data_IF_566225920054
#
_entry.id   IF_566225920054
#
_cell.length_a   1.000
_cell.length_b   1.000
_cell.length_c   1.000
_cell.angle_alpha   90.00
_cell.angle_beta   90.00
_cell.angle_gamma   90.00
#
_symmetry.space_group_name_H-M   'P 1'
#
loop_
_entity.id
_entity.type
_entity.pdbx_description
1 polymer ?
#
# COMPACT_ATOMS: atom_id res chain seq x y z
N UNK A 1 -29.51 4.10 -15.65
CA UNK A 1 -28.13 4.16 -14.52
C UNK A 1 -27.45 3.86 -15.29
N UNK A 2 -25.94 4.62 -14.36
CA UNK A 2 -24.81 4.40 -15.10
C UNK A 2 -24.24 2.78 -14.79
N UNK A 3 -23.85 2.01 -15.04
CA UNK A 3 -23.21 0.82 -15.34
C UNK A 3 -21.84 1.23 -14.47
N UNK A 4 -22.40 0.22 -13.00
CA UNK A 4 -20.40 0.10 -12.60
C UNK A 4 -19.66 -0.60 -13.33
N UNK A 5 -18.60 -0.05 -13.61
CA UNK A 5 -17.34 -0.94 -14.18
C UNK A 5 -16.80 -1.23 -13.45
N UNK A 6 -16.23 -2.95 -12.92
CA UNK A 6 -15.52 -3.76 -11.47
C UNK A 6 -14.41 -3.03 -12.09
N UNK A 7 -13.46 -2.85 -11.01
CA UNK A 7 -11.51 -2.62 -11.06
C UNK A 7 -11.23 -3.84 -10.42
N UNK A 8 -11.65 -4.29 -10.09
CA UNK A 8 -10.89 -5.53 -9.21
C UNK A 8 -10.81 -5.14 -7.61
N UNK A 9 -10.37 -6.14 -6.62
CA UNK A 9 -9.97 -5.87 -5.77
C UNK A 9 -11.29 -5.22 -4.40
N UNK A 10 -12.32 -4.98 -4.96
CA UNK A 10 -13.84 -4.35 -4.55
C UNK A 10 -13.82 -2.87 -4.93
N UNK A 11 -12.57 -2.61 -5.85
CA UNK A 11 -12.81 -1.58 -6.63
C UNK A 11 -14.14 -1.46 -7.82
N UNK A 12 -15.00 -0.77 -7.88
CA UNK A 12 -15.78 -0.03 -8.99
C UNK A 12 -15.54 1.23 -9.21
N UNK A 13 -16.43 1.75 -10.14
CA UNK A 13 -16.35 3.07 -11.10
C UNK A 13 -17.36 2.76 -11.99
N UNK A 14 -17.90 4.41 -11.93
CA UNK A 14 -19.03 4.84 -13.37
C UNK A 14 -18.38 6.17 -14.01
N UNK A 15 -18.75 6.71 -14.68
CA UNK A 15 -18.22 7.85 -15.04
C UNK A 15 -17.90 9.14 -14.45
N UNK A 16 -18.42 9.10 -13.33
CA UNK A 16 -18.42 10.14 -12.56
C UNK A 16 -18.09 10.23 -11.18
N UNK A 17 -18.17 8.66 -10.66
CA UNK A 17 -17.70 8.38 -9.40
C UNK A 17 -16.71 7.21 -8.70
N UNK A 18 -16.35 6.24 -8.37
CA UNK A 18 -14.87 5.58 -7.51
C UNK A 18 -16.23 4.98 -6.46
N UNK A 19 -16.18 3.83 -6.18
CA UNK A 19 -16.65 3.01 -5.34
C UNK A 19 -15.62 1.95 -4.53
N UNK A 20 -15.73 1.69 -3.39
CA UNK A 20 -15.12 0.52 -2.90
C UNK A 20 -16.22 -0.58 -2.15
N UNK A 21 -15.82 -1.42 -1.97
CA UNK A 21 -17.38 -2.54 -1.37
C UNK A 21 -18.79 -1.69 -1.39
N UNK A 22 -18.99 -1.35 -2.36
CA UNK A 22 -20.56 -0.06 -2.80
C UNK A 22 -20.78 0.69 -2.41
N UNK A 23 -19.47 1.62 -1.82
CA UNK A 23 -19.56 2.64 -1.24
C UNK A 23 -18.62 3.72 -1.67
N UNK A 24 -19.70 4.76 -2.34
CA UNK A 24 -18.56 6.17 -2.99
C UNK A 24 -17.51 6.30 -2.34
N UNK A 25 -16.41 6.51 -2.95
CA UNK A 25 -15.13 7.59 -2.58
C UNK A 25 -15.08 8.74 -2.41
N UNK A 26 -15.40 9.42 -1.56
CA UNK A 26 -15.29 10.52 -1.67
C UNK A 26 -14.12 11.84 -1.98
N UNK A 27 -13.78 12.18 -3.01
CA UNK A 27 -12.61 12.97 -3.78
C UNK A 27 -12.02 12.15 -4.65
N UNK A 28 -12.36 11.01 -4.96
CA UNK A 28 -12.06 10.13 -5.99
C UNK A 28 -11.99 10.76 -7.54
N UNK A 29 -11.16 10.35 -8.34
CA UNK A 29 -11.27 10.88 -9.42
C UNK A 29 -11.29 9.67 -10.25
N UNK A 30 -12.58 8.99 -10.72
CA UNK A 30 -13.01 8.32 -11.86
C UNK A 30 -12.45 7.84 -12.85
N UNK A 31 -11.96 9.02 -13.63
CA UNK A 31 -11.27 9.20 -14.99
C UNK A 31 -10.00 8.50 -15.07
N UNK A 32 -9.27 8.46 -14.01
CA UNK A 32 -7.95 8.15 -14.27
C UNK A 32 -7.46 7.73 -13.00
N UNK A 33 -8.57 7.03 -12.23
CA UNK A 33 -8.43 5.89 -10.76
C UNK A 33 -7.75 4.35 -11.53
N UNK A 34 -6.66 4.50 -10.68
CA UNK A 34 -6.08 3.10 -11.30
C UNK A 34 -5.96 2.17 -9.72
N UNK A 35 -6.29 1.30 -9.89
CA UNK A 35 -6.32 0.00 -9.29
C UNK A 35 -4.95 -0.79 -9.17
N UNK A 36 -4.19 -0.47 -7.86
CA UNK A 36 -2.81 -0.98 -8.00
C UNK A 36 -2.80 -3.32 -7.37
N UNK A 37 -1.74 -3.56 -6.75
CA UNK A 37 -1.76 -4.67 -6.49
C UNK A 37 -2.11 -4.71 -4.67
N UNK A 38 -3.10 -5.56 -4.28
CA UNK A 38 -2.77 -5.53 -2.59
C UNK A 38 -3.76 -4.82 -2.26
N UNK A 39 -5.17 -4.50 -2.75
CA UNK A 39 -6.48 -3.32 -2.45
C UNK A 39 -5.48 -1.70 -2.32
N UNK A 40 -4.77 -1.47 -3.21
CA UNK A 40 -3.83 -0.60 -3.01
C UNK A 40 -4.63 0.31 -4.06
N UNK A 41 -4.78 1.38 -4.13
CA UNK A 41 -5.20 2.37 -5.78
C UNK A 41 -5.19 3.18 -5.65
N UNK A 42 -4.61 4.33 -6.66
CA UNK A 42 -4.40 6.11 -6.99
C UNK A 42 -4.78 6.68 -7.91
N UNK A 43 -5.17 8.06 -7.57
CA UNK A 43 -5.43 8.86 -8.79
C UNK A 43 -4.72 9.66 -8.71
N UNK A 44 -4.40 10.94 -9.70
CA UNK A 44 -3.36 12.19 -8.94
C UNK A 44 -3.03 12.91 -8.41
N UNK A 45 -3.97 12.89 -7.09
CA UNK A 45 -4.10 13.64 -5.88
C UNK A 45 -3.92 13.09 -4.53
N UNK A 46 -4.16 11.57 -4.81
CA UNK A 46 -4.39 10.53 -3.19
C UNK A 46 -4.14 8.96 -4.07
N UNK A 47 -3.61 8.32 -2.91
CA UNK A 47 -3.23 6.88 -2.93
C UNK A 47 -4.31 6.62 -1.77
N UNK A 48 -5.02 5.82 -2.13
CA UNK A 48 -6.13 5.11 -1.59
C UNK A 48 -5.74 2.93 -0.75
N UNK A 49 -6.15 3.00 0.07
CA UNK A 49 -6.15 1.35 0.37
C UNK A 49 -7.81 0.96 0.93
N UNK A 50 -8.00 -0.13 0.53
CA UNK A 50 -9.89 -0.38 0.44
C UNK A 50 -10.37 0.87 0.30
N UNK A 51 -10.37 1.84 -0.40
CA UNK A 51 -11.08 3.00 -0.61
C UNK A 51 -10.89 4.47 0.63
N UNK A 52 -10.02 3.67 1.50
CA UNK A 52 -9.44 4.78 2.11
C UNK A 52 -8.28 5.43 2.25
N UNK A 53 -8.59 7.55 1.38
CA UNK A 53 -7.04 8.07 1.58
C UNK A 53 -6.18 7.95 2.46
N UNK A 54 -4.90 7.26 1.99
CA UNK A 54 -3.61 7.73 2.54
C UNK A 54 -2.61 9.07 2.75
N UNK A 55 -2.74 9.11 3.74
CA UNK A 55 -2.70 10.66 4.14
C UNK A 55 -1.41 11.09 3.79
N UNK A 56 -0.53 12.15 2.99
CA UNK A 56 0.91 11.97 3.14
C UNK A 56 1.89 11.37 2.24
N UNK A 57 0.99 10.16 1.88
CA UNK A 57 1.37 9.39 0.36
C UNK A 57 1.76 10.31 -0.95
N UNK A 58 2.87 9.73 -1.28
CA UNK A 58 2.96 10.76 -3.00
C UNK A 58 2.80 9.68 -4.00
N UNK A 59 1.62 10.14 -4.48
CA UNK A 59 0.92 9.18 -6.30
C UNK A 59 2.12 9.45 -6.94
N UNK A 60 3.12 10.14 -7.31
CA UNK A 60 4.17 9.99 -7.95
C UNK A 60 5.36 9.00 -7.67
N UNK A 61 5.25 8.80 -6.57
CA UNK A 61 6.49 7.92 -6.55
C UNK A 61 5.99 6.37 -5.74
N UNK A 62 4.62 6.45 -5.69
CA UNK A 62 4.02 5.32 -4.56
C UNK A 62 3.69 4.16 -5.56
N UNK A 63 4.27 2.88 -5.00
CA UNK A 63 4.26 1.68 -5.42
C UNK A 63 4.05 0.41 -4.89
N UNK A 64 3.29 -0.26 -4.99
CA UNK A 64 3.40 -1.76 -4.58
C UNK A 64 4.37 -2.27 -4.11
N UNK A 65 4.54 -2.83 -3.41
CA UNK A 65 5.48 -4.15 -2.85
C UNK A 65 5.54 -5.28 -2.93
N UNK A 66 4.17 -6.11 -2.36
CA UNK A 66 3.57 -6.89 -2.20
C UNK A 66 3.06 -7.33 -0.95
N UNK A 67 2.22 -8.45 -0.54
CA UNK A 67 1.95 -8.60 1.15
C UNK A 67 1.83 -7.97 1.55
N UNK A 68 0.66 -6.87 1.37
CA UNK A 68 -0.19 -5.80 1.50
C UNK A 68 0.95 -4.91 1.70
N UNK A 69 2.89 -4.67 1.73
CA UNK A 69 3.26 -3.46 1.65
C UNK A 69 3.00 -2.37 0.33
N UNK A 70 3.21 -1.55 0.66
CA UNK A 70 3.46 0.09 -0.09
C UNK A 70 4.79 0.54 -0.35
N UNK A 71 5.22 1.59 -0.77
CA UNK A 71 5.97 2.81 -0.58
C UNK A 71 6.13 3.76 -1.75
N UNK A 72 6.25 4.89 -0.99
CA UNK A 72 6.80 5.93 -2.02
C UNK A 72 8.21 6.76 -1.38
N UNK A 73 8.69 7.63 -1.98
CA UNK A 73 10.09 7.64 -2.01
C UNK A 73 10.49 7.77 -0.40
N UNK A 74 9.33 8.48 0.22
CA UNK A 74 9.79 9.01 1.66
C UNK A 74 9.23 7.84 2.91
N UNK A 75 8.00 7.04 2.30
CA UNK A 75 7.85 6.51 3.69
C UNK A 75 7.54 5.32 3.19
N UNK A 76 7.28 4.24 4.20
CA UNK A 76 6.81 2.79 3.61
C UNK A 76 5.28 2.13 4.27
N UNK A 77 4.44 2.05 3.98
CA UNK A 77 3.13 1.28 4.28
C UNK A 77 2.61 0.04 4.42
N UNK A 78 1.93 -0.23 5.24
CA UNK A 78 1.25 -1.59 5.67
C UNK A 78 -0.01 -1.46 5.94
N UNK A 79 -0.59 -2.32 4.47
CA UNK A 79 -2.23 -1.65 4.42
C UNK A 79 -2.85 -0.24 4.73
N UNK A 80 -2.34 0.18 4.21
CA UNK A 80 -2.61 1.79 4.19
C UNK A 80 -1.87 2.65 4.84
N UNK A 81 -1.48 2.17 6.27
CA UNK A 81 -0.73 2.26 7.28
C UNK A 81 0.76 2.61 7.28
N UNK A 82 1.32 3.79 7.57
CA UNK A 82 2.58 4.10 7.65
C UNK A 82 3.11 3.15 8.15
N UNK A 83 4.25 2.83 8.70
CA UNK A 83 5.59 1.85 9.12
C UNK A 83 6.12 3.30 9.94
N UNK A 84 6.36 3.44 10.86
CA UNK A 84 7.04 4.43 11.81
C UNK A 84 8.88 4.30 11.75
N UNK A 85 9.74 4.74 11.44
CA UNK A 85 10.97 4.69 11.34
C UNK A 85 11.27 3.50 10.35
N UNK A 86 10.42 3.18 9.17
CA UNK A 86 11.17 2.16 8.31
C UNK A 86 12.06 3.50 7.19
N UNK A 87 12.83 2.93 7.04
CA UNK A 87 13.58 3.42 6.16
C UNK A 87 13.16 3.12 4.75
N UNK A 88 13.17 3.48 3.37
CA UNK A 88 12.38 3.52 2.73
C UNK A 88 13.94 2.75 1.26
N UNK A 89 14.94 3.45 1.87
CA UNK A 89 16.22 2.84 1.38
C UNK A 89 16.36 1.61 2.03
N UNK A 90 16.58 0.42 0.79
CA UNK A 90 16.75 -1.04 1.30
C UNK A 90 15.36 -1.59 1.65
N UNK A 91 14.63 -1.12 1.69
CA UNK A 91 13.17 -1.96 2.19
C UNK A 91 13.36 -3.11 1.11
N UNK A 92 13.04 -4.48 1.60
CA UNK A 92 12.73 -5.48 1.44
C UNK A 92 11.60 -6.31 1.63
N UNK A 93 10.58 -6.59 0.83
CA UNK A 93 9.97 -7.61 1.38
C UNK A 93 10.46 -9.19 1.16
N UNK A 94 10.33 -9.48 2.73
CA UNK A 94 10.56 -11.05 2.82
C UNK A 94 9.26 -11.58 2.70
N UNK A 95 9.48 -13.41 3.12
CA UNK A 95 8.40 -13.93 3.13
C UNK A 95 7.14 -13.58 4.02
N UNK A 96 6.06 -14.17 4.00
CA UNK A 96 5.37 -14.67 5.69
C UNK A 96 4.89 -13.21 6.28
N UNK A 97 5.18 -12.29 5.47
CA UNK A 97 4.74 -10.94 6.13
C UNK A 97 5.78 -10.08 6.45
N UNK A 98 7.15 -10.53 6.52
CA UNK A 98 8.24 -10.07 6.78
C UNK A 98 8.55 -9.04 6.17
N UNK A 99 9.37 -7.99 6.36
CA UNK A 99 9.83 -7.49 5.65
C UNK A 99 10.64 -7.03 6.61
N UNK A 100 12.09 -6.19 5.56
CA UNK A 100 13.15 -5.42 6.40
C UNK A 100 13.91 -4.39 5.95
N UNK A 101 14.11 -3.30 6.64
CA UNK A 101 15.58 -2.26 6.05
C UNK A 101 16.85 -2.37 6.34
N UNK A 102 17.45 -1.15 5.79
CA UNK A 102 19.08 -1.62 6.75
C UNK A 102 19.04 -1.71 8.12
N UNK A 103 17.95 -0.87 9.01
CA UNK A 103 18.04 -1.21 9.95
C UNK A 103 17.30 -1.93 10.94
N UNK A 104 15.93 -2.53 10.66
CA UNK A 104 14.93 -3.09 11.40
C UNK A 104 14.33 -4.21 10.66
N UNK A 105 14.27 -5.56 11.27
CA UNK A 105 12.95 -5.93 11.00
C UNK A 105 11.41 -5.59 11.39
N UNK A 106 10.57 -6.33 10.19
CA UNK A 106 8.94 -6.05 10.26
C UNK A 106 8.41 -6.91 10.02
N UNK A 107 7.04 -7.43 11.00
CA UNK A 107 6.21 -8.40 10.92
C UNK A 107 5.27 -7.48 10.41
N UNK A 108 4.20 -7.57 9.47
CA UNK A 108 2.86 -7.07 9.12
C UNK A 108 2.65 -5.71 9.24
N UNK A 109 3.82 -4.77 9.18
CA UNK A 109 4.18 -3.61 9.74
C UNK A 109 4.47 -2.75 10.49
N UNK A 110 4.34 -4.14 11.33
CA UNK A 110 5.33 -3.96 12.94
C UNK A 110 6.36 -3.83 12.87
N UNK A 111 7.62 -2.84 14.02
CA UNK A 111 9.35 -3.28 13.80
C UNK A 111 9.22 -4.10 15.24
N UNK A 112 9.85 -5.21 14.91
CA UNK A 112 10.26 -6.17 15.93
C UNK A 112 11.51 -5.94 16.52
N UNK A 113 11.46 -5.95 17.73
CA UNK A 113 12.12 -5.10 18.85
C UNK A 113 13.43 -5.86 19.12
N UNK A 114 13.43 -7.17 19.38
CA UNK A 114 14.82 -7.63 19.07
C UNK A 114 15.36 -8.47 17.67
N UNK A 115 14.77 -8.42 16.67
CA UNK A 115 15.58 -8.50 15.66
C UNK A 115 16.30 -7.40 15.03
N UNK A 116 18.27 -7.68 15.22
CA UNK A 116 18.67 -7.03 14.16
C UNK A 116 18.59 -8.00 12.80
N UNK A 117 18.89 -6.89 12.20
CA UNK A 117 18.86 -7.38 10.32
C UNK A 117 20.10 -8.04 10.46
N UNK A 118 21.33 -8.16 11.21
CA UNK A 118 22.22 -8.90 11.29
C UNK A 118 21.41 -10.49 11.71
N UNK A 119 20.99 -10.19 12.80
CA UNK A 119 20.39 -11.68 12.77
C UNK A 119 19.31 -12.82 12.47
N UNK A 120 19.07 -12.34 11.12
CA UNK A 120 18.26 -12.59 9.95
C UNK A 120 18.45 -12.98 9.31
N UNK A 121 20.34 -13.57 9.03
CA UNK A 121 20.60 -13.60 7.78
C UNK A 121 20.31 -15.39 7.45
N UNK A 122 20.00 -15.63 8.70
CA UNK A 122 19.84 -17.54 8.12
C UNK A 122 18.75 -18.44 8.95
N UNK A 123 17.77 -18.41 7.48
CA UNK A 123 16.78 -19.04 7.42
C UNK A 123 16.40 -18.86 5.94
N UNK A 124 17.06 -19.77 5.50
CA UNK A 124 16.56 -20.41 4.37
C UNK A 124 15.89 -21.81 4.32
N UNK A 125 14.68 -21.81 3.98
CA UNK A 125 14.19 -22.80 3.47
C UNK A 125 14.34 -23.69 2.35
#
# INVERSE_FOLDING_TARGET
MTDKQSLGYGYAKDSWCVYFSGRKIEGALAMTFEVLLDNYAKDPWSVYYNGEKIEGASTKTFKTLSHGYGKDAWSVYFRGRKIQDASTNAFEILSDGYAKDAWHVFYLGQKVKEASTFSFKQLHF
#
